data_IF_858672509846
#
_entry.id   IF_858672509846
#
_cell.length_a   1.000
_cell.length_b   1.000
_cell.length_c   1.000
_cell.angle_alpha   90.00
_cell.angle_beta   90.00
_cell.angle_gamma   90.00
#
_symmetry.space_group_name_H-M   'P 1'
#
loop_
_entity.id
_entity.type
_entity.pdbx_description
1 polymer ?
#
# COMPACT_ATOMS: atom_id res chain seq x y z
N UNK A 1 -5.20 5.08 10.82
CA UNK A 1 -4.56 4.92 9.76
C UNK A 1 -5.70 4.00 8.28
N UNK A 2 -5.70 5.37 7.13
CA UNK A 2 -6.23 5.35 6.44
C UNK A 2 -5.55 4.59 5.18
N UNK A 3 -6.49 4.06 3.91
CA UNK A 3 -5.71 3.39 2.83
C UNK A 3 -6.26 4.30 1.56
N UNK A 4 -5.47 3.44 0.40
CA UNK A 4 -5.79 4.25 -0.74
C UNK A 4 -6.96 2.37 -1.29
N UNK A 5 -7.86 2.93 -1.55
CA UNK A 5 -8.98 2.11 -2.02
C UNK A 5 -9.61 2.00 -3.41
N UNK A 6 -9.92 1.34 -4.01
CA UNK A 6 -10.33 0.90 -5.30
C UNK A 6 -12.00 1.81 -5.16
N UNK A 7 -12.60 2.85 -6.18
CA UNK A 7 -13.89 3.62 -6.27
C UNK A 7 -14.80 2.63 -6.24
N UNK A 8 -14.52 1.51 -6.81
CA UNK A 8 -15.67 0.71 -7.01
C UNK A 8 -16.50 -0.06 -5.36
N UNK A 9 -15.35 -0.04 -4.57
CA UNK A 9 -15.44 0.06 -2.67
C UNK A 9 -16.48 0.97 -1.98
N UNK A 10 -16.80 1.89 -3.19
CA UNK A 10 -17.70 3.01 -2.36
C UNK A 10 -19.07 3.19 -2.13
N UNK A 11 -19.28 2.09 -3.43
CA UNK A 11 -20.67 1.57 -3.87
C UNK A 11 -21.39 0.66 -2.77
N UNK A 12 -20.11 -0.31 -1.89
CA UNK A 12 -20.87 -0.70 -1.04
C UNK A 12 -21.31 -0.45 0.40
N UNK A 13 -22.87 -0.08 0.57
CA UNK A 13 -23.34 -0.12 1.48
C UNK A 13 -22.15 -0.43 3.13
N UNK A 14 -22.61 0.31 4.27
CA UNK A 14 -21.87 -0.17 5.28
C UNK A 14 -20.10 -0.09 5.71
N UNK A 15 -19.76 -0.64 4.37
CA UNK A 15 -17.90 -0.56 4.38
C UNK A 15 -17.58 0.16 3.77
N UNK A 16 -18.24 1.21 2.79
CA UNK A 16 -17.42 2.51 2.70
C UNK A 16 -17.77 3.60 3.59
N UNK A 17 -18.75 3.08 4.69
CA UNK A 17 -18.95 4.06 5.78
C UNK A 17 -17.79 4.03 6.75
N UNK A 18 -17.84 2.55 7.11
CA UNK A 18 -16.44 2.54 8.11
C UNK A 18 -15.43 2.98 7.82
N UNK A 19 -14.94 2.47 6.26
CA UNK A 19 -13.45 3.29 5.40
C UNK A 19 -13.37 4.58 5.26
N UNK A 20 -14.68 5.27 5.75
CA UNK A 20 -14.48 7.19 5.35
C UNK A 20 -14.08 7.72 6.95
N UNK A 21 -14.66 6.75 7.91
CA UNK A 21 -14.01 7.02 9.29
C UNK A 21 -12.99 6.82 9.40
N UNK A 22 -12.19 5.37 8.87
CA UNK A 22 -10.86 5.80 8.92
C UNK A 22 -9.73 6.36 8.01
N UNK A 23 -10.49 7.64 7.54
CA UNK A 23 -9.97 8.28 6.15
C UNK A 23 -9.37 7.44 5.20
N UNK A 24 -10.05 6.66 4.68
CA UNK A 24 -9.79 6.14 3.15
C UNK A 24 -10.56 6.72 1.97
N UNK A 25 -9.05 6.97 1.45
CA UNK A 25 -9.34 7.47 -0.23
C UNK A 25 -9.79 6.67 -0.98
N UNK A 26 -10.86 6.54 -1.88
CA UNK A 26 -11.55 6.15 -3.11
C UNK A 26 -10.82 6.88 -4.16
N UNK A 27 -9.68 5.71 -4.83
CA UNK A 27 -9.12 6.61 -5.76
C UNK A 27 -9.48 5.75 -7.01
N UNK A 28 -10.11 6.58 -7.94
CA UNK A 28 -10.82 6.38 -9.10
C UNK A 28 -9.03 6.22 -10.57
N UNK A 29 -9.17 4.96 -10.91
CA UNK A 29 -7.86 4.74 -11.49
C UNK A 29 -8.18 4.89 -12.99
N UNK A 30 -9.52 4.95 -13.74
CA UNK A 30 -9.86 5.30 -14.87
C UNK A 30 -9.86 6.84 -15.40
N UNK A 31 -10.15 7.63 -14.17
CA UNK A 31 -10.37 9.03 -14.34
C UNK A 31 -8.63 9.78 -13.74
N UNK A 32 -7.40 9.82 -14.85
CA UNK A 32 -6.74 10.66 -13.98
C UNK A 32 -6.43 11.92 -13.60
N UNK A 33 -7.80 12.76 -14.01
CA UNK A 33 -7.65 14.16 -12.98
C UNK A 33 -8.25 13.68 -11.62
N UNK A 34 -9.39 12.53 -11.29
CA UNK A 34 -9.67 12.60 -10.62
C UNK A 34 -9.27 11.66 -9.42
N UNK A 35 -8.14 10.80 -10.08
CA UNK A 35 -6.97 9.98 -8.95
C UNK A 35 -5.91 11.37 -8.71
N UNK A 36 -6.01 12.16 -9.74
CA UNK A 36 -4.62 13.12 -8.86
C UNK A 36 -5.24 13.77 -7.83
N UNK A 37 -6.44 14.22 -7.79
CA UNK A 37 -7.31 15.19 -6.77
C UNK A 37 -7.32 13.73 -5.37
N UNK A 38 -7.37 12.93 -5.49
CA UNK A 38 -7.34 11.88 -4.71
C UNK A 38 -6.04 11.95 -3.68
N UNK A 39 -4.74 11.75 -4.83
CA UNK A 39 -3.58 11.89 -4.73
C UNK A 39 -3.39 13.14 -3.42
N UNK A 40 -3.49 13.98 -3.91
CA UNK A 40 -3.61 15.51 -3.19
C UNK A 40 -4.50 15.63 -2.32
N UNK A 41 -5.49 15.24 -1.99
CA UNK A 41 -6.19 15.01 -0.24
C UNK A 41 -5.08 14.03 0.01
N UNK A 42 -4.99 12.63 -0.32
CA UNK A 42 -4.01 12.01 0.40
C UNK A 42 -2.23 12.73 1.03
N UNK A 43 -1.86 13.17 0.51
CA UNK A 43 -1.13 14.45 0.82
C UNK A 43 -1.51 15.65 1.98
N UNK A 44 -2.57 15.89 1.77
CA UNK A 44 -3.04 16.71 2.88
C UNK A 44 -3.30 15.99 4.14
N UNK A 45 -3.94 14.68 4.42
CA UNK A 45 -4.13 14.01 5.67
C UNK A 45 -2.73 13.71 6.05
N UNK A 46 -1.58 13.76 5.25
CA UNK A 46 -0.15 13.21 6.09
C UNK A 46 0.41 14.37 6.29
N UNK A 47 -0.05 15.76 5.85
CA UNK A 47 0.43 16.45 6.30
C UNK A 47 -0.44 17.27 7.70
N UNK A 48 -1.60 16.96 7.67
CA UNK A 48 -2.77 16.45 9.09
C UNK A 48 -2.12 15.44 9.93
N UNK A 49 -1.03 14.41 9.80
CA UNK A 49 -0.32 13.73 11.03
C UNK A 49 -1.29 12.43 10.67
N UNK A 50 -2.25 12.06 9.70
CA UNK A 50 -2.53 10.80 9.66
C UNK A 50 -1.50 9.88 9.23
N UNK A 51 -1.68 8.78 9.07
CA UNK A 51 -1.20 7.41 8.60
C UNK A 51 -1.57 6.87 7.18
N UNK A 52 -1.33 6.63 6.03
CA UNK A 52 -1.84 5.88 5.49
C UNK A 52 -1.06 4.80 4.57
N UNK A 53 -1.64 3.67 4.89
CA UNK A 53 -1.69 2.53 4.11
C UNK A 53 -1.66 2.66 2.39
N UNK A 54 -0.43 2.30 1.70
CA UNK A 54 -0.88 1.94 0.35
C UNK A 54 -0.21 0.35 -0.37
N UNK A 55 -0.94 0.12 -1.32
CA UNK A 55 -0.44 -1.03 -2.17
C UNK A 55 -0.12 -0.78 -3.33
N UNK A 56 1.40 -0.66 -3.40
CA UNK A 56 1.54 -0.04 -4.88
C UNK A 56 1.37 -0.98 -6.12
N UNK A 57 1.25 -1.68 -5.91
CA UNK A 57 1.33 -3.15 -7.12
C UNK A 57 -0.37 -2.71 -7.62
N UNK A 58 -0.82 -1.82 -6.51
CA UNK A 58 -2.47 -1.78 -7.23
C UNK A 58 -3.61 -3.09 -7.77
N UNK A 59 -2.99 -4.04 -7.51
CA UNK A 59 -3.46 -5.59 -7.81
C UNK A 59 -3.05 -6.36 -6.59
N UNK A 60 -3.72 -7.64 -6.60
CA UNK A 60 -3.27 -8.55 -5.54
C UNK A 60 -1.93 -9.23 -6.62
N UNK A 61 -1.18 -9.66 -5.55
CA UNK A 61 -0.34 -10.38 -6.16
C UNK A 61 -0.75 -11.84 -5.46
N UNK A 62 -0.67 -12.41 -6.85
CA UNK A 62 -0.69 -14.40 -6.72
C UNK A 62 1.07 -14.35 -6.95
N UNK A 63 1.59 -13.87 -7.20
CA UNK A 63 3.02 -14.49 -7.11
C UNK A 63 3.98 -14.77 -5.78
N UNK A 64 4.83 -15.22 -6.05
CA UNK A 64 6.24 -15.08 -4.97
C UNK A 64 6.47 -13.77 -4.12
N UNK A 65 7.16 -12.84 -5.27
CA UNK A 65 7.01 -11.20 -5.68
C UNK A 65 6.31 -10.55 -5.71
N UNK A 66 5.72 -9.93 -4.96
CA UNK A 66 5.43 -8.36 -5.65
C UNK A 66 5.63 -7.78 -6.80
N UNK A 67 4.40 -7.37 -7.87
CA UNK A 67 4.73 -6.91 -8.81
C UNK A 67 5.71 -5.70 -8.67
N UNK A 68 5.82 -4.79 -10.08
CA UNK A 68 6.30 -3.42 -10.07
C UNK A 68 5.44 -2.60 -9.08
N UNK A 69 6.49 -1.78 -8.75
CA UNK A 69 5.05 -0.85 -8.08
C UNK A 69 4.66 0.51 -8.79
N UNK A 70 3.75 0.83 -9.19
CA UNK A 70 3.62 2.03 -9.52
C UNK A 70 4.19 3.20 -9.10
N UNK A 71 4.74 4.05 -9.94
CA UNK A 71 5.68 5.22 -10.20
C UNK A 71 5.05 6.20 -9.45
N UNK A 72 3.22 6.71 -9.17
CA UNK A 72 2.54 7.27 -9.10
C UNK A 72 2.63 7.51 -7.30
N UNK A 73 2.67 6.09 -6.98
CA UNK A 73 2.05 5.30 -5.74
C UNK A 73 2.42 6.35 -4.40
N UNK A 74 3.73 6.59 -4.35
CA UNK A 74 4.98 7.07 -3.21
C UNK A 74 4.31 8.87 -3.36
N UNK A 75 3.81 9.23 -4.64
CA UNK A 75 3.93 11.09 -4.61
C UNK A 75 3.23 11.55 -3.43
N UNK A 76 2.14 10.94 -2.41
CA UNK A 76 1.44 11.58 -1.86
C UNK A 76 2.75 11.87 -0.33
N UNK A 77 3.83 10.62 -0.17
CA UNK A 77 4.53 10.71 1.29
C UNK A 77 5.98 11.82 0.45
N UNK A 78 6.22 11.76 -0.79
CA UNK A 78 7.50 12.39 -1.39
C UNK A 78 6.57 14.32 -1.49
N UNK A 79 6.05 14.24 -1.45
CA UNK A 79 4.96 15.86 -1.39
C UNK A 79 4.79 16.41 -0.03
N UNK A 80 4.46 15.51 0.92
CA UNK A 80 3.82 15.61 1.80
C UNK A 80 5.02 15.76 3.43
N UNK A 81 6.45 15.34 2.45
CA UNK A 81 7.91 15.05 3.66
C UNK A 81 8.02 14.18 4.88
N UNK A 82 6.84 13.11 4.75
CA UNK A 82 6.53 12.33 5.93
C UNK A 82 7.60 10.78 5.96
N UNK A 83 8.03 10.47 6.44
CA UNK A 83 8.50 8.98 6.36
C UNK A 83 7.61 7.71 5.49
N UNK A 84 8.31 7.49 4.86
CA UNK A 84 7.86 5.76 4.54
C UNK A 84 8.57 4.94 4.96
N UNK A 85 7.73 3.55 5.17
CA UNK A 85 7.79 2.76 5.95
C UNK A 85 7.73 1.33 5.55
N UNK A 86 8.58 0.42 4.62
CA UNK A 86 8.13 -0.79 3.65
C UNK A 86 7.59 -1.75 4.95
N UNK A 87 6.66 -2.28 4.41
CA UNK A 87 5.97 -3.93 5.13
C UNK A 87 5.37 -4.60 4.17
N UNK A 88 5.98 -5.50 4.55
CA UNK A 88 5.86 -6.57 3.74
C UNK A 88 4.65 -7.91 4.79
N UNK A 89 4.17 -8.46 3.95
CA UNK A 89 2.75 -9.33 4.44
C UNK A 89 3.09 -10.85 3.70
N UNK A 90 3.01 -11.40 4.69
CA UNK A 90 2.97 -12.74 4.12
C UNK A 90 2.14 -13.67 4.90
N UNK A 91 1.19 -14.97 3.84
CA UNK A 91 0.35 -16.07 4.26
C UNK A 91 -1.01 -16.01 4.19
N UNK A 92 -1.16 -14.15 3.67
CA UNK A 92 -2.61 -14.19 3.20
C UNK A 92 -2.94 -14.56 2.21
N UNK A 93 -2.77 -15.08 1.15
CA UNK A 93 -3.34 -16.22 0.31
C UNK A 93 -3.68 -17.20 0.61
N UNK A 94 -3.13 -17.85 1.89
CA UNK A 94 -4.23 -19.11 2.74
C UNK A 94 -4.77 -18.65 3.76
N UNK A 95 -5.40 -17.67 3.49
CA UNK A 95 -6.55 -17.61 4.13
C UNK A 95 -7.97 -17.49 3.02
N UNK A 96 -8.17 -17.49 2.36
CA UNK A 96 -8.37 -17.50 1.17
C UNK A 96 -8.28 -18.07 -0.58
N UNK A 97 -7.40 -17.30 -1.35
CA UNK A 97 -7.29 -17.53 -2.39
C UNK A 97 -6.57 -18.79 -2.92
N UNK A 98 -5.40 -19.55 -1.83
CA UNK A 98 -5.25 -21.33 -2.15
C UNK A 98 -6.16 -22.09 -1.35
N UNK A 99 -7.62 -21.41 -1.15
CA UNK A 99 -8.44 -22.60 -0.63
C UNK A 99 -9.52 -22.61 -1.32
N UNK A 100 -10.40 -23.74 -1.73
CA UNK A 100 -11.40 -24.85 -2.17
C UNK A 100 -12.41 -23.27 -2.00
N UNK A 101 -13.42 -23.27 -3.12
CA UNK A 101 -14.25 -21.64 -3.02
C UNK A 101 -14.56 -21.52 -1.46
N UNK A 102 -14.05 -20.15 -1.41
CA UNK A 102 -14.46 -18.93 -0.52
C UNK A 102 -14.21 -19.61 0.99
N UNK A 103 -13.99 -20.98 0.97
CA UNK A 103 -13.31 -21.55 2.50
C UNK A 103 -12.48 -20.69 3.34
N UNK A 104 -12.42 -20.13 4.47
CA UNK A 104 -11.87 -19.08 5.03
C UNK A 104 -11.63 -20.39 6.21
N UNK A 105 -9.97 -20.34 5.66
CA UNK A 105 -9.05 -20.94 6.97
C UNK A 105 -7.83 -20.12 7.97
N UNK A 106 -8.02 -20.89 9.12
CA UNK A 106 -7.41 -19.95 9.84
C UNK A 106 -5.88 -20.17 9.65
N UNK A 107 -4.97 -19.45 9.35
CA UNK A 107 -3.60 -19.38 8.92
C UNK A 107 -2.94 -18.08 9.60
N UNK A 108 -1.14 -18.36 9.53
CA UNK A 108 -0.69 -17.28 10.06
C UNK A 108 -0.21 -16.32 9.07
N UNK A 109 -0.34 -14.76 9.48
CA UNK A 109 -0.17 -14.28 8.35
C UNK A 109 1.29 -13.19 9.36
N UNK A 110 2.26 -13.28 8.70
CA UNK A 110 3.47 -12.68 8.92
C UNK A 110 3.38 -11.20 8.62
N UNK A 111 3.66 -10.00 9.04
CA UNK A 111 3.71 -9.15 8.67
C UNK A 111 5.14 -8.31 9.64
N UNK A 112 6.21 -7.94 8.64
CA UNK A 112 7.32 -7.15 9.54
C UNK A 112 7.68 -5.71 8.44
N UNK A 113 8.11 -5.15 9.24
CA UNK A 113 8.24 -3.30 9.07
C UNK A 113 10.07 -3.43 9.02
N UNK A 114 10.25 -2.29 7.95
CA UNK A 114 11.21 -1.84 7.53
C UNK A 114 11.78 -0.76 8.07
N UNK A 115 13.30 -0.63 7.91
CA UNK A 115 13.73 0.68 8.54
C UNK A 115 12.46 2.27 7.66
N UNK A 116 12.26 3.03 8.35
CA UNK A 116 11.62 4.39 7.66
C UNK A 116 12.78 5.02 7.07
N UNK A 117 12.18 5.17 5.74
CA UNK A 117 12.84 6.17 5.15
C UNK A 117 12.47 7.46 4.81
N UNK A 118 13.49 8.93 5.21
CA UNK A 118 13.00 9.82 5.35
C UNK A 118 13.22 10.47 3.57
N UNK A 119 12.17 10.78 3.25
CA UNK A 119 12.22 11.45 1.78
C UNK A 119 13.18 12.77 1.95
N UNK A 120 13.46 13.92 2.37
CA UNK A 120 14.02 14.70 2.39
C UNK A 120 15.70 14.57 2.75
N UNK A 121 15.73 13.56 3.15
CA UNK A 121 17.30 12.91 2.94
C UNK A 121 18.03 12.18 2.06
N UNK A 122 16.75 11.78 0.83
CA UNK A 122 17.44 11.36 -0.30
C UNK A 122 17.49 12.51 -1.32
N UNK A 123 18.53 11.96 -2.31
CA UNK A 123 19.12 12.98 -3.50
C UNK A 123 17.83 12.86 -4.78
N UNK A 124 17.81 13.31 -5.83
CA UNK A 124 16.53 13.29 -6.80
C UNK A 124 16.56 11.92 -7.42
N UNK A 125 18.14 11.59 -7.63
CA UNK A 125 17.54 10.40 -8.10
C UNK A 125 17.49 9.70 -7.31
N UNK A 126 17.38 9.18 -5.89
CA UNK A 126 17.18 8.52 -5.29
C UNK A 126 15.55 8.29 -5.52
N UNK A 127 14.67 9.34 -5.19
CA UNK A 127 13.74 9.56 -5.21
C UNK A 127 12.90 9.01 -6.42
N UNK A 128 13.28 9.23 -7.72
CA UNK A 128 12.82 8.44 -8.45
C UNK A 128 12.62 7.19 -8.71
N UNK A 129 13.90 6.26 -8.10
CA UNK A 129 13.80 4.89 -8.06
C UNK A 129 13.49 4.52 -6.51
N UNK A 130 12.78 5.16 -5.63
CA UNK A 130 12.34 4.71 -4.14
C UNK A 130 11.26 3.62 -4.61
N UNK A 131 10.50 3.62 -5.27
CA UNK A 131 9.68 2.69 -5.26
C UNK A 131 10.29 1.21 -5.71
N UNK A 132 11.55 1.37 -6.76
CA UNK A 132 11.70 -0.28 -6.62
C UNK A 132 12.57 -0.36 -5.46
N UNK A 133 13.31 0.21 -4.55
CA UNK A 133 13.96 0.45 -3.98
C UNK A 133 13.41 -0.53 -2.85
N UNK A 134 12.06 -0.03 -2.10
CA UNK A 134 11.36 -0.38 -1.35
C UNK A 134 10.84 -1.89 -1.34
N UNK A 135 10.48 -1.94 -3.29
CA UNK A 135 10.20 -3.12 -3.73
C UNK A 135 10.70 -4.54 -3.18
N UNK A 136 12.63 -4.05 -3.56
CA UNK A 136 13.44 -4.82 -3.29
C UNK A 136 13.79 -5.57 -1.75
N UNK A 137 13.21 -4.22 -1.00
CA UNK A 137 13.38 -4.60 0.53
C UNK A 137 12.53 -4.95 1.02
N UNK A 138 11.59 -5.20 0.32
CA UNK A 138 9.93 -6.21 0.97
C UNK A 138 10.30 -7.33 0.35
N UNK A 139 10.77 -7.97 -0.66
CA UNK A 139 11.14 -9.12 -1.07
C UNK A 139 12.34 -9.35 -0.17
N UNK A 140 13.50 -9.07 0.20
CA UNK A 140 14.24 -9.58 1.17
C UNK A 140 13.61 -9.71 2.56
N UNK A 141 12.41 -8.98 3.21
CA UNK A 141 12.12 -9.00 3.98
C UNK A 141 10.84 -10.18 4.02
N UNK A 142 10.51 -10.75 2.87
CA UNK A 142 9.89 -11.98 3.35
C UNK A 142 10.48 -12.94 2.62
N UNK A 143 11.31 -13.31 2.09
CA UNK A 143 12.34 -14.83 2.13
C UNK A 143 13.15 -14.79 3.39
N UNK A 144 13.19 -13.75 4.35
CA UNK A 144 13.79 -14.64 5.86
C UNK A 144 12.41 -14.59 6.67
N UNK A 145 10.99 -14.97 6.20
CA UNK A 145 10.26 -15.95 6.80
C UNK A 145 9.97 -17.10 6.34
N UNK A 146 10.48 -17.15 4.92
CA UNK A 146 10.33 -18.36 4.30
C UNK A 146 11.28 -19.39 4.92
N UNK A 147 12.29 -19.35 5.73
CA UNK A 147 13.19 -19.80 6.07
C UNK A 147 12.88 -20.16 7.63
N UNK A 148 12.16 -20.01 8.34
CA UNK A 148 11.83 -20.14 9.49
C UNK A 148 10.31 -21.16 9.55
#
# INVERSE_FOLDING_TARGET
>A
MGFFAKKEMEKIPCLSHWMRFINCLFLDRKNIKAGLATMNEGTKLLKDGFSIAIFPEGTRSQDENPHEFKEGSLRPALKAGVPVIPMAISGTADILENNRRFQVKPTTVHITFGQPIYPDQLERAEKKHLGATIREEIIEMRKKHKTS
#
